data_IF_978017094342
#
_entry.id   IF_978017094342
#
_cell.length_a   1.000
_cell.length_b   1.000
_cell.length_c   1.000
_cell.angle_alpha   90.00
_cell.angle_beta   90.00
_cell.angle_gamma   90.00
#
_symmetry.space_group_name_H-M   'P 1'
#
loop_
_entity.id
_entity.type
_entity.pdbx_description
1 polymer ?
#
# COMPACT_ATOMS: atom_id res chain seq x y z
N UNK A 1 -17.06 -60.53 -22.95
CA UNK A 1 -17.47 -59.57 -22.85
C UNK A 1 -17.80 -59.42 -21.16
N UNK A 2 -16.50 -59.09 -20.61
CA UNK A 2 -16.09 -58.93 -19.10
C UNK A 2 -16.49 -57.51 -18.26
N UNK A 3 -17.61 -57.61 -17.85
CA UNK A 3 -18.09 -56.78 -16.77
C UNK A 3 -16.75 -55.98 -16.07
N UNK A 4 -16.65 -54.84 -16.16
CA UNK A 4 -15.29 -53.95 -15.07
C UNK A 4 -16.61 -53.85 -13.98
N UNK A 5 -16.20 -54.31 -13.13
CA UNK A 5 -16.41 -53.75 -11.56
C UNK A 5 -16.04 -52.68 -11.11
N UNK A 6 -16.62 -51.56 -11.11
CA UNK A 6 -16.41 -50.70 -10.25
C UNK A 6 -15.97 -50.54 -9.05
N UNK A 7 -14.94 -50.61 -7.87
CA UNK A 7 -14.21 -50.10 -6.36
C UNK A 7 -15.84 -49.58 -5.76
N UNK A 8 -15.77 -50.50 -4.74
CA UNK A 8 -16.23 -49.29 -3.93
C UNK A 8 -16.10 -48.18 -3.02
N UNK A 9 -16.64 -47.21 -3.29
CA UNK A 9 -16.50 -46.00 -2.43
C UNK A 9 -16.22 -46.17 -0.84
N UNK A 10 -15.11 -45.21 -0.81
CA UNK A 10 -14.79 -45.44 1.05
C UNK A 10 -15.99 -45.08 1.68
N UNK A 11 -16.21 -45.00 2.90
CA UNK A 11 -17.45 -44.67 4.31
C UNK A 11 -17.03 -43.97 5.12
N UNK A 12 -17.78 -43.39 5.46
CA UNK A 12 -17.11 -42.23 6.83
C UNK A 12 -16.33 -42.58 7.76
N UNK A 13 -16.60 -44.14 8.02
CA UNK A 13 -15.84 -44.64 9.23
C UNK A 13 -14.51 -45.10 9.16
N UNK A 14 -14.35 -45.16 7.25
CA UNK A 14 -12.90 -45.11 6.68
C UNK A 14 -12.10 -43.59 6.85
N UNK A 15 -12.74 -42.66 6.94
CA UNK A 15 -12.16 -41.53 7.38
C UNK A 15 -11.65 -41.31 8.60
N UNK A 16 -12.29 -41.56 10.02
CA UNK A 16 -12.08 -41.85 10.92
C UNK A 16 -10.97 -42.25 11.76
N UNK A 17 -10.69 -43.12 10.87
CA UNK A 17 -9.52 -44.10 11.17
C UNK A 17 -8.17 -43.57 11.23
N UNK A 18 -7.93 -42.42 10.12
CA UNK A 18 -7.35 -41.55 9.52
C UNK A 18 -7.03 -40.00 10.73
N UNK A 19 -7.71 -39.46 11.15
CA UNK A 19 -7.94 -38.48 12.00
C UNK A 19 -7.17 -38.77 13.71
N UNK A 20 -7.07 -40.10 13.69
CA UNK A 20 -6.91 -40.84 14.90
C UNK A 20 -5.55 -41.11 15.15
N UNK A 21 -4.83 -40.98 13.84
CA UNK A 21 -3.16 -41.44 13.53
C UNK A 21 -2.36 -40.17 14.17
N UNK A 22 -1.91 -40.72 15.47
CA UNK A 22 -0.51 -39.76 15.71
C UNK A 22 0.47 -39.60 15.10
N UNK A 23 1.12 -38.95 14.45
CA UNK A 23 1.69 -38.68 13.28
C UNK A 23 3.25 -38.57 13.53
N UNK A 24 3.60 -38.41 15.20
CA UNK A 24 4.73 -38.46 15.92
C UNK A 24 5.14 -40.15 16.14
N UNK A 25 4.13 -41.01 15.72
CA UNK A 25 4.43 -42.57 16.09
C UNK A 25 4.28 -42.96 14.50
N UNK A 26 4.25 -42.46 13.45
CA UNK A 26 4.63 -43.40 12.22
C UNK A 26 5.63 -43.67 12.12
N UNK A 27 7.03 -42.70 12.21
CA UNK A 27 8.46 -43.12 12.50
C UNK A 27 9.07 -44.25 13.78
N UNK A 28 9.71 -45.12 13.07
CA UNK A 28 10.53 -45.83 14.35
C UNK A 28 11.46 -44.68 15.22
N UNK A 29 11.25 -45.26 16.58
CA UNK A 29 11.66 -44.32 17.72
C UNK A 29 13.19 -44.35 17.22
N UNK A 30 13.95 -44.93 16.69
CA UNK A 30 15.12 -45.35 16.73
C UNK A 30 16.22 -44.68 15.21
N UNK A 31 15.26 -43.57 14.94
CA UNK A 31 15.71 -43.08 13.49
C UNK A 31 16.97 -42.00 13.78
N UNK A 32 18.23 -42.29 12.71
CA UNK A 32 18.79 -40.80 13.09
C UNK A 32 17.85 -39.54 13.06
N UNK A 33 18.40 -38.42 13.82
CA UNK A 33 17.51 -37.39 13.71
C UNK A 33 17.54 -36.74 12.23
N UNK A 34 18.79 -36.63 11.47
CA UNK A 34 19.28 -35.81 10.28
C UNK A 34 18.05 -36.63 8.82
N UNK A 35 18.13 -38.10 8.96
CA UNK A 35 17.35 -38.75 8.64
C UNK A 35 15.86 -38.85 8.48
N UNK A 36 15.53 -38.21 10.08
CA UNK A 36 13.73 -37.79 10.28
C UNK A 36 13.78 -36.34 9.53
N UNK A 37 14.44 -35.83 9.50
CA UNK A 37 14.33 -34.40 9.44
C UNK A 37 14.12 -34.22 7.82
N UNK A 38 14.92 -35.04 7.27
CA UNK A 38 14.95 -35.35 5.36
C UNK A 38 13.46 -35.90 5.16
N UNK A 39 13.19 -36.89 5.91
CA UNK A 39 11.42 -37.46 5.74
C UNK A 39 10.20 -36.80 6.14
N UNK A 40 10.85 -35.75 6.75
CA UNK A 40 9.04 -35.15 7.41
C UNK A 40 9.28 -34.21 5.94
N UNK A 41 10.55 -33.40 5.81
CA UNK A 41 10.43 -32.14 4.67
C UNK A 41 10.11 -33.08 3.27
N UNK A 42 10.36 -34.71 2.80
CA UNK A 42 9.57 -35.22 1.64
C UNK A 42 8.24 -35.16 2.11
N UNK A 43 7.76 -35.53 3.04
CA UNK A 43 6.09 -35.89 3.63
C UNK A 43 5.71 -34.61 3.33
N UNK A 44 5.96 -33.60 3.55
CA UNK A 44 5.68 -32.09 4.03
C UNK A 44 5.44 -31.58 2.65
N UNK A 45 6.77 -31.72 1.51
CA UNK A 45 7.02 -31.41 -0.16
C UNK A 45 5.79 -32.69 -0.45
N UNK A 46 5.16 -33.67 -0.04
CA UNK A 46 4.66 -34.54 -0.83
C UNK A 46 3.45 -34.34 -0.84
N UNK A 47 2.89 -33.68 0.49
CA UNK A 47 1.45 -33.19 0.77
C UNK A 47 1.25 -31.88 0.14
N UNK A 48 1.92 -31.18 -0.24
CA UNK A 48 1.81 -29.67 -0.72
C UNK A 48 1.89 -29.96 -2.81
N UNK A 49 2.35 -31.12 -2.86
CA UNK A 49 2.49 -31.29 -4.60
C UNK A 49 0.71 -32.26 -4.77
N UNK A 50 0.13 -32.92 -3.60
CA UNK A 50 -1.05 -33.55 -3.65
C UNK A 50 -2.18 -32.44 -3.52
N UNK A 51 -1.54 -31.42 -2.73
CA UNK A 51 -2.91 -30.65 -2.39
C UNK A 51 -3.11 -29.71 -4.01
N UNK A 52 -1.73 -29.33 -4.48
CA UNK A 52 -1.79 -28.67 -5.94
C UNK A 52 -2.25 -29.69 -6.46
N UNK A 53 -2.02 -30.52 -7.05
CA UNK A 53 -2.65 -31.75 -8.08
C UNK A 53 -4.05 -31.90 -7.53
N UNK A 54 -5.04 -31.62 -6.61
CA UNK A 54 -6.14 -31.82 -6.44
C UNK A 54 -6.96 -30.12 -6.51
N UNK A 55 -5.87 -29.00 -6.17
CA UNK A 55 -6.70 -27.41 -7.11
C UNK A 55 -6.81 -27.50 -8.51
N UNK A 56 -5.39 -28.35 -9.27
CA UNK A 56 -5.43 -27.85 -10.65
C UNK A 56 -6.69 -29.23 -11.19
N UNK A 57 -6.96 -30.53 -10.57
CA UNK A 57 -8.02 -30.94 -10.90
C UNK A 57 -9.37 -30.17 -10.34
N UNK A 58 -9.77 -29.93 -9.13
CA UNK A 58 -10.85 -29.65 -9.19
C UNK A 58 -10.97 -27.91 -10.41
N UNK A 59 -10.06 -27.40 -10.53
CA UNK A 59 -10.65 -26.55 -11.49
C UNK A 59 -10.19 -26.60 -12.80
N UNK A 60 -10.34 -28.21 -13.29
CA UNK A 60 -10.31 -28.73 -14.97
C UNK A 60 -11.51 -29.80 -14.46
N UNK A 61 -11.80 -30.07 -13.63
CA UNK A 61 -12.79 -31.32 -13.71
C UNK A 61 -14.34 -30.77 -12.89
N UNK A 62 -14.16 -28.92 -12.39
CA UNK A 62 -15.79 -28.52 -11.85
C UNK A 62 -16.47 -28.04 -12.89
N UNK A 63 -16.87 -28.69 -14.02
CA UNK A 63 -18.07 -28.29 -14.76
C UNK A 63 -19.05 -28.75 -14.30
N UNK A 64 -19.95 -27.76 -13.39
CA UNK A 64 -21.46 -27.98 -12.99
C UNK A 64 -21.33 -27.48 -11.42
N UNK A 65 -21.97 -26.85 -10.44
CA UNK A 65 -23.18 -27.23 -9.34
C UNK A 65 -23.20 -25.62 -8.54
N UNK A 66 -23.55 -24.52 -9.26
CA UNK A 66 -24.86 -24.15 -8.33
C UNK A 66 -25.17 -22.91 -8.95
N UNK A 67 -26.65 -22.72 -9.80
CA UNK A 67 -27.00 -21.15 -10.62
C UNK A 67 -26.85 -21.97 -12.24
N UNK A 68 -27.85 -21.64 -12.55
CA UNK A 68 -28.09 -21.74 -14.31
C UNK A 68 -27.23 -22.10 -15.61
N UNK A 69 -28.42 -22.81 -16.07
CA UNK A 69 -28.38 -23.70 -17.37
C UNK A 69 -27.98 -22.21 -18.65
N UNK A 70 -26.64 -22.80 -19.54
CA UNK A 70 -26.96 -21.80 -20.84
C UNK A 70 -27.85 -22.08 -21.54
N UNK A 71 -28.84 -21.25 -21.93
CA UNK A 71 -29.35 -20.81 -23.34
C UNK A 71 -28.91 -19.71 -24.21
N UNK A 72 -28.43 -20.17 -25.24
CA UNK A 72 -28.49 -19.50 -26.53
C UNK A 72 -27.04 -18.21 -25.99
N UNK A 73 -26.45 -18.20 -27.32
CA UNK A 73 -25.71 -16.80 -27.66
C UNK A 73 -25.81 -15.58 -27.29
N UNK A 74 -25.73 -14.38 -26.42
CA UNK A 74 -25.66 -13.14 -26.13
C UNK A 74 -24.20 -12.70 -25.96
N UNK A 75 -23.87 -12.11 -26.95
CA UNK A 75 -22.92 -11.03 -27.23
C UNK A 75 -22.62 -11.29 -26.00
N UNK A 76 -20.80 -11.16 -26.97
CA UNK A 76 -19.67 -10.54 -26.07
C UNK A 76 -19.68 -9.09 -25.66
N UNK A 77 -19.91 -8.71 -24.38
CA UNK A 77 -19.79 -7.64 -23.87
C UNK A 77 -18.75 -7.47 -22.93
N UNK A 78 -17.69 -7.40 -23.64
CA UNK A 78 -17.02 -5.31 -24.00
C UNK A 78 -16.22 -5.79 -22.57
N UNK A 79 -15.20 -4.98 -22.44
CA UNK A 79 -14.37 -3.95 -21.66
C UNK A 79 -14.75 -3.38 -20.78
N UNK A 80 -15.26 -3.19 -19.73
CA UNK A 80 -15.13 -2.05 -18.85
C UNK A 80 -15.30 -0.79 -19.43
N UNK A 81 -16.39 -0.70 -19.78
CA UNK A 81 -16.31 0.24 -20.33
C UNK A 81 -15.95 1.77 -20.03
N UNK A 82 -15.21 2.36 -20.92
CA UNK A 82 -14.12 3.63 -20.92
C UNK A 82 -15.62 4.24 -21.40
N UNK A 83 -15.94 5.02 -20.56
CA UNK A 83 -17.07 6.33 -20.46
C UNK A 83 -16.09 7.11 -21.24
N UNK A 84 -16.21 7.57 -21.91
CA UNK A 84 -15.66 8.99 -22.63
C UNK A 84 -15.64 10.42 -22.00
N UNK A 85 -15.26 10.38 -20.77
CA UNK A 85 -15.37 11.00 -19.93
C UNK A 85 -14.68 12.46 -20.43
N UNK A 86 -15.51 13.73 -20.68
CA UNK A 86 -15.01 14.56 -21.17
C UNK A 86 -13.94 15.29 -20.54
N UNK A 87 -13.08 15.87 -20.77
CA UNK A 87 -11.69 16.00 -19.88
C UNK A 87 -11.80 17.81 -20.22
N UNK A 88 -10.43 18.52 -19.45
CA UNK A 88 -9.99 19.47 -19.59
C UNK A 88 -8.86 20.19 -19.28
N UNK A 89 -8.09 20.65 -19.94
CA UNK A 89 -7.00 21.42 -19.21
C UNK A 89 -6.77 22.47 -18.63
N UNK A 90 -6.31 22.58 -17.66
CA UNK A 90 -6.26 23.48 -16.66
C UNK A 90 -6.42 25.07 -17.47
N UNK A 91 -5.85 25.70 -18.52
CA UNK A 91 -6.11 26.52 -19.23
C UNK A 91 -7.75 26.54 -20.04
N UNK A 92 -8.26 25.65 -20.07
CA UNK A 92 -9.83 25.61 -20.81
C UNK A 92 -10.85 25.48 -19.08
N UNK A 93 -10.49 25.68 -17.81
CA UNK A 93 -10.95 25.53 -17.65
C UNK A 93 -11.13 27.30 -16.81
N UNK A 94 -12.89 27.17 -16.90
CA UNK A 94 -13.16 28.45 -16.20
C UNK A 94 -13.58 28.49 -14.63
N UNK A 95 -13.16 29.22 -13.64
CA UNK A 95 -13.07 29.51 -12.57
C UNK A 95 -12.80 28.45 -12.17
N UNK A 96 -11.13 27.93 -11.99
CA UNK A 96 -10.81 26.93 -11.10
C UNK A 96 -11.10 27.04 -9.78
N UNK A 97 -10.99 26.01 -8.73
CA UNK A 97 -10.90 25.82 -7.75
C UNK A 97 -9.79 25.98 -7.26
N UNK A 98 -9.27 26.95 -5.84
CA UNK A 98 -7.75 26.94 -5.51
C UNK A 98 -6.77 25.65 -5.39
N UNK A 99 -6.16 25.87 -5.84
CA UNK A 99 -4.60 24.35 -5.47
C UNK A 99 -3.98 24.61 -4.16
N UNK A 100 -3.69 23.63 -4.09
CA UNK A 100 -2.72 23.48 -2.78
C UNK A 100 -1.07 24.10 -2.78
N UNK A 101 -0.76 24.96 -2.51
CA UNK A 101 0.49 25.48 -2.62
C UNK A 101 1.76 23.86 -2.84
N UNK A 102 2.48 24.34 -3.75
CA UNK A 102 3.46 23.48 -4.90
C UNK A 102 4.31 23.04 -3.66
N UNK A 103 4.61 24.16 -3.04
CA UNK A 103 5.88 24.57 -2.06
C UNK A 103 5.46 23.51 -1.04
N UNK A 104 4.48 23.05 -0.43
CA UNK A 104 4.56 21.71 0.11
C UNK A 104 5.02 20.44 -0.06
N UNK A 105 4.95 20.30 -1.17
CA UNK A 105 5.89 19.17 -1.85
C UNK A 105 7.51 18.91 -1.61
N UNK A 106 7.80 20.62 -0.68
CA UNK A 106 9.12 20.68 -0.60
C UNK A 106 9.64 20.45 1.13
N UNK A 107 10.74 19.25 1.31
CA UNK A 107 11.07 19.51 2.38
C UNK A 107 11.33 20.94 2.87
N UNK A 108 11.39 21.07 4.03
CA UNK A 108 12.10 22.01 4.95
C UNK A 108 13.56 22.18 4.67
N UNK A 109 14.39 23.03 4.79
CA UNK A 109 16.10 23.28 4.03
C UNK A 109 17.01 22.01 5.61
N UNK A 110 17.69 21.65 4.85
CA UNK A 110 18.53 20.54 5.30
C UNK A 110 18.76 20.94 7.45
N UNK A 111 19.33 22.22 7.24
CA UNK A 111 19.38 23.10 8.59
C UNK A 111 17.86 23.01 9.28
N UNK A 112 16.86 23.44 9.11
CA UNK A 112 15.71 23.28 9.76
C UNK A 112 15.54 21.30 10.26
N UNK A 113 15.32 20.95 8.96
CA UNK A 113 15.25 19.33 9.17
C UNK A 113 16.31 18.80 10.60
N UNK A 114 17.63 19.21 9.98
CA UNK A 114 18.22 18.42 11.35
C UNK A 114 18.41 19.11 12.77
N UNK A 115 17.67 20.41 12.41
CA UNK A 115 17.32 20.79 13.74
C UNK A 115 16.18 20.34 14.63
N UNK A 116 15.29 20.30 14.07
CA UNK A 116 13.66 19.39 14.36
C UNK A 116 13.93 17.89 14.50
N UNK A 117 14.94 17.09 13.81
CA UNK A 117 15.39 16.09 14.35
C UNK A 117 16.13 15.88 15.92
N UNK A 118 17.01 16.95 15.80
CA UNK A 118 17.93 16.77 17.92
C UNK A 118 16.48 16.92 18.28
N UNK A 119 16.05 17.75 17.94
CA UNK A 119 14.58 18.24 19.35
C UNK A 119 13.52 17.25 19.16
N UNK A 120 13.53 16.02 18.26
CA UNK A 120 12.27 15.69 18.33
C UNK A 120 12.45 14.14 19.61
N UNK A 121 11.58 13.69 20.70
CA UNK A 121 11.80 13.31 21.67
C UNK A 121 12.05 11.98 20.73
N UNK A 122 12.99 11.17 21.72
CA UNK A 122 13.20 9.25 21.22
C UNK A 122 12.41 8.42 22.15
N UNK A 123 11.77 7.79 21.89
CA UNK A 123 10.71 6.76 23.00
C UNK A 123 10.75 5.43 21.73
N UNK A 124 10.24 4.37 22.30
CA UNK A 124 10.12 3.62 21.87
C UNK A 124 8.47 3.64 20.90
N UNK A 125 7.97 2.24 20.52
CA UNK A 125 7.00 2.09 19.53
C UNK A 125 5.60 2.12 20.91
N UNK A 126 4.85 2.86 20.74
CA UNK A 126 4.00 2.47 21.94
C UNK A 126 2.98 1.45 20.98
N UNK A 127 1.78 1.19 21.69
CA UNK A 127 0.94 -0.60 21.05
C UNK A 127 0.12 0.09 19.90
N UNK A 128 0.06 -0.83 18.47
CA UNK A 128 -0.88 -0.63 17.61
C UNK A 128 -2.03 -0.68 18.45
N UNK A 129 -2.31 -1.02 19.70
CA UNK A 129 -3.98 -1.49 20.10
C UNK A 129 -4.74 0.04 20.03
N UNK A 130 -5.75 -0.09 19.27
CA UNK A 130 -7.24 0.47 18.95
C UNK A 130 -6.46 1.19 17.76
N UNK A 131 -5.83 1.22 17.03
CA UNK A 131 -5.90 1.91 16.07
C UNK A 131 -6.69 1.50 14.84
N UNK A 132 -7.28 2.04 13.99
CA UNK A 132 -7.92 1.88 12.67
C UNK A 132 -7.96 3.37 11.85
N UNK A 133 -8.46 3.37 10.54
CA UNK A 133 -7.78 4.43 9.95
C UNK A 133 -8.78 5.36 10.19
N UNK A 134 -9.74 4.92 10.71
CA UNK A 134 -11.33 5.90 10.54
C UNK A 134 -10.62 6.71 12.12
N UNK A 135 -9.83 6.47 12.85
CA UNK A 135 -9.10 7.00 14.00
C UNK A 135 -8.74 8.58 13.50
N UNK A 136 -8.27 8.84 12.35
CA UNK A 136 -7.86 10.10 11.55
C UNK A 136 -8.65 10.76 10.66
N UNK A 137 -10.30 10.43 10.72
CA UNK A 137 -10.96 10.84 10.13
C UNK A 137 -11.36 10.51 8.49
N UNK A 138 -12.50 11.20 7.92
CA UNK A 138 -12.54 10.48 6.69
C UNK A 138 -11.44 10.76 5.61
N UNK A 139 -11.35 9.84 4.67
CA UNK A 139 -10.03 9.80 3.82
C UNK A 139 -10.40 10.84 2.91
N UNK A 140 -9.06 11.61 2.64
CA UNK A 140 -9.54 12.37 1.87
C UNK A 140 -10.13 14.02 1.75
N UNK A 141 -10.32 13.97 3.34
CA UNK A 141 -11.05 15.22 3.23
C UNK A 141 -10.77 16.96 3.02
N UNK A 142 -11.85 17.63 2.63
CA UNK A 142 -11.22 18.85 1.90
C UNK A 142 -11.11 19.56 3.31
N UNK A 143 -9.71 19.44 3.93
CA UNK A 143 -9.22 20.50 5.26
C UNK A 143 -8.95 21.60 4.78
N UNK A 144 -8.72 21.87 3.47
CA UNK A 144 -8.50 23.79 3.20
C UNK A 144 -9.63 24.24 2.72
N UNK A 145 -11.02 23.89 2.60
CA UNK A 145 -11.69 23.74 2.38
C UNK A 145 -11.84 24.65 0.81
N UNK A 146 -10.70 24.30 0.10
CA UNK A 146 -10.29 24.68 -1.29
C UNK A 146 -11.57 23.91 -2.81
N UNK A 147 -12.49 22.80 -2.07
CA UNK A 147 -13.49 22.68 -2.83
C UNK A 147 -13.20 21.40 -3.80
N UNK A 148 -11.75 20.55 -3.39
CA UNK A 148 -11.54 19.65 -4.25
C UNK A 148 -10.94 18.71 -2.83
N UNK A 149 -11.65 17.00 -2.74
CA UNK A 149 -10.58 17.00 -2.15
C UNK A 149 -9.74 16.61 -2.13
N UNK A 150 -8.41 16.08 -0.91
CA UNK A 150 -7.27 15.98 -0.57
C UNK A 150 -6.55 15.21 -1.44
N UNK A 151 -7.47 13.81 -1.77
CA UNK A 151 -6.15 12.90 -3.08
C UNK A 151 -6.16 13.79 -4.33
N UNK A 152 -7.13 14.43 -5.05
CA UNK A 152 -7.48 15.31 -6.46
C UNK A 152 -6.29 16.54 -6.12
N UNK A 153 -5.98 17.13 -5.10
CA UNK A 153 -5.52 18.03 -4.36
C UNK A 153 -3.96 17.42 -4.37
N UNK A 154 -3.05 16.53 -3.77
CA UNK A 154 -2.10 15.91 -4.30
C UNK A 154 -2.11 15.70 -5.63
N UNK A 155 -2.58 15.15 -6.15
CA UNK A 155 -2.43 14.66 -8.13
C UNK A 155 -2.74 15.71 -8.64
N UNK A 156 -2.83 16.63 -8.59
CA UNK A 156 -2.48 18.15 -8.79
C UNK A 156 -1.52 18.66 -8.52
N UNK A 157 -0.89 18.57 -7.31
CA UNK A 157 0.34 19.25 -6.98
C UNK A 157 1.58 18.03 -7.64
N UNK A 158 1.27 17.18 -8.16
CA UNK A 158 2.79 16.25 -8.13
C UNK A 158 2.19 15.69 -9.52
N UNK A 159 1.44 15.86 -10.09
CA UNK A 159 1.45 15.03 -11.54
C UNK A 159 1.89 16.24 -12.85
N UNK A 160 1.96 16.54 -13.73
CA UNK A 160 2.62 16.83 -15.04
C UNK A 160 1.38 16.77 -15.95
N UNK A 161 1.53 17.24 -16.94
CA UNK A 161 0.24 17.01 -18.10
C UNK A 161 -1.12 16.32 -17.52
N UNK A 162 -1.69 17.27 -16.76
CA UNK A 162 -2.88 17.05 -16.15
C UNK A 162 -3.88 16.83 -17.42
N UNK A 163 -5.14 16.52 -17.24
CA UNK A 163 -6.74 16.49 -17.64
C UNK A 163 -7.74 16.63 -16.22
N UNK A 164 -8.31 17.40 -16.34
CA UNK A 164 -9.04 17.20 -15.12
C UNK A 164 -10.66 16.36 -16.05
N UNK A 165 -11.73 16.08 -15.12
CA UNK A 165 -13.02 15.89 -15.30
C UNK A 165 -13.86 17.09 -15.99
N UNK A 166 -14.36 17.57 -17.03
CA UNK A 166 -14.93 18.39 -17.80
C UNK A 166 -15.94 19.21 -16.69
N UNK A 167 -16.71 19.88 -15.98
CA UNK A 167 -17.31 20.67 -14.95
C UNK A 167 -17.40 20.35 -13.86
N UNK A 168 -15.82 19.69 -13.29
CA UNK A 168 -15.38 19.93 -11.67
C UNK A 168 -14.45 20.83 -11.54
N UNK A 169 -14.34 22.15 -12.09
CA UNK A 169 -13.43 23.47 -12.20
C UNK A 169 -12.01 23.10 -11.49
N UNK A 170 -11.33 22.04 -12.30
CA UNK A 170 -9.95 21.62 -11.89
C UNK A 170 -10.25 20.92 -10.60
N UNK A 171 -11.42 20.60 -10.53
CA UNK A 171 -10.55 19.24 -8.59
C UNK A 171 -10.76 17.76 -9.94
N UNK A 172 -11.17 17.42 -10.12
CA UNK A 172 -11.05 15.71 -10.19
C UNK A 172 -10.23 15.68 -11.36
N UNK A 173 -8.92 14.94 -11.11
CA UNK A 173 -7.77 14.31 -12.35
C UNK A 173 -8.21 13.33 -12.91
N UNK A 174 -8.16 13.61 -14.06
CA UNK A 174 -8.14 12.08 -15.15
C UNK A 174 -7.53 11.24 -15.05
N UNK A 175 -5.94 12.24 -15.96
CA UNK A 175 -4.85 11.97 -16.36
C UNK A 175 -3.81 12.92 -15.46
N UNK A 176 -2.46 12.37 -15.72
CA UNK A 176 -1.32 13.26 -15.48
C UNK A 176 -0.29 12.20 -15.72
N UNK A 177 0.50 13.04 -15.88
CA UNK A 177 2.15 11.74 -15.56
C UNK A 177 2.90 12.32 -14.38
N UNK A 178 3.33 10.87 -13.23
CA UNK A 178 4.25 11.12 -12.30
C UNK A 178 5.60 10.87 -12.44
N UNK A 179 6.10 11.64 -11.95
CA UNK A 179 8.20 11.30 -11.84
C UNK A 179 8.12 10.80 -10.66
N UNK A 180 8.01 9.18 -10.24
CA UNK A 180 7.27 8.91 -9.41
C UNK A 180 8.91 8.87 -8.34
N UNK A 181 9.14 9.62 -7.38
CA UNK A 181 9.63 10.28 -6.01
C UNK A 181 10.35 8.63 -5.51
N UNK A 182 9.69 7.84 -5.53
CA UNK A 182 10.33 6.74 -4.77
C UNK A 182 11.27 5.35 -5.54
N UNK A 183 10.77 5.72 -6.17
CA UNK A 183 11.39 4.20 -7.86
C UNK A 183 11.96 5.20 -8.67
N UNK A 184 12.03 6.75 -8.92
CA UNK A 184 12.52 7.26 -10.20
C UNK A 184 11.79 7.27 -11.74
N UNK A 185 10.89 6.29 -11.32
CA UNK A 185 10.20 5.65 -13.09
C UNK A 185 9.06 6.92 -13.35
N UNK A 186 8.72 7.08 -14.59
CA UNK A 186 7.74 7.92 -15.01
C UNK A 186 6.24 7.08 -15.25
N UNK A 187 5.46 7.63 -14.32
CA UNK A 187 4.22 6.24 -14.74
C UNK A 187 2.74 7.41 -14.96
N UNK A 188 2.48 7.17 -16.09
CA UNK A 188 1.27 7.27 -16.85
C UNK A 188 0.09 7.28 -15.75
N UNK A 189 -0.50 8.56 -14.86
CA UNK A 189 -1.51 8.28 -14.23
C UNK A 189 -2.80 7.86 -15.23
N UNK A 190 -3.97 7.32 -15.33
CA UNK A 190 -5.02 7.51 -15.49
C UNK A 190 -6.26 6.94 -14.55
N UNK A 191 -7.27 7.59 -14.19
CA UNK A 191 -7.89 7.57 -12.93
C UNK A 191 -8.77 6.12 -13.49
N UNK A 192 -8.66 5.48 -12.87
CA UNK A 192 -9.76 4.12 -12.85
C UNK A 192 -9.22 2.87 -12.17
N UNK A 193 -9.63 1.66 -12.60
CA UNK A 193 -9.14 0.29 -11.55
C UNK A 193 -7.41 0.05 -11.40
N UNK A 194 -7.18 -0.17 -12.57
CA UNK A 194 -5.86 -0.63 -12.63
C UNK A 194 -4.20 0.65 -12.27
N UNK A 195 -5.44 2.39 -13.16
CA UNK A 195 -3.87 3.17 -13.01
C UNK A 195 -3.80 3.49 -11.79
N UNK A 196 -5.33 3.43 -11.31
CA UNK A 196 -5.46 4.24 -9.91
C UNK A 196 -4.83 3.43 -8.87
N UNK A 197 -4.22 2.31 -8.81
CA UNK A 197 -3.61 1.69 -7.83
C UNK A 197 -2.64 0.90 -8.36
N UNK A 198 -2.00 1.97 -9.74
CA UNK A 198 -0.57 2.40 -9.61
C UNK A 198 0.15 3.19 -8.84
N UNK A 199 -0.61 4.34 -9.21
CA UNK A 199 -0.20 5.90 -8.39
C UNK A 199 -1.43 5.88 -7.09
N UNK A 200 -0.75 5.54 -5.86
CA UNK A 200 -1.21 5.71 -4.78
C UNK A 200 -0.96 6.89 -4.44
N UNK A 201 -1.87 7.81 -3.36
CA UNK A 201 -1.33 8.88 -2.40
C UNK A 201 -0.75 8.20 -0.86
N UNK A 202 0.59 8.37 -0.86
CA UNK A 202 1.18 7.80 0.60
C UNK A 202 1.22 9.17 1.71
N UNK A 203 1.08 8.41 2.97
CA UNK A 203 1.65 9.18 4.09
C UNK A 203 3.21 9.06 4.54
N UNK A 204 3.79 9.79 4.10
CA UNK A 204 5.45 9.68 4.30
C UNK A 204 5.73 9.45 5.60
N UNK A 205 5.01 9.82 6.49
CA UNK A 205 4.47 9.27 8.11
C UNK A 205 3.80 8.48 7.67
N UNK A 206 3.67 7.12 8.09
CA UNK A 206 2.31 5.87 7.68
C UNK A 206 1.73 6.52 8.93
N UNK A 207 0.33 6.26 9.20
CA UNK A 207 -0.65 6.32 9.78
C UNK A 207 -0.94 5.78 11.19
N UNK A 208 -0.49 4.53 10.41
CA UNK A 208 -0.08 3.23 11.83
C UNK A 208 1.22 3.67 12.64
N UNK A 209 2.39 4.32 11.68
CA UNK A 209 3.52 4.54 12.34
C UNK A 209 3.08 5.91 13.50
N UNK A 210 2.40 6.89 13.03
CA UNK A 210 1.69 8.22 13.37
C UNK A 210 1.24 7.60 15.12
N UNK A 211 0.05 7.09 14.97
CA UNK A 211 -0.55 6.49 15.95
C UNK A 211 0.29 5.68 16.63
N UNK A 212 1.26 4.65 16.75
CA UNK A 212 2.52 4.49 17.80
C UNK A 212 3.52 5.32 17.96
N UNK A 213 3.58 6.48 17.09
CA UNK A 213 4.85 7.20 17.89
C UNK A 213 3.88 8.68 18.65
N UNK A 214 3.21 8.59 18.68
CA UNK A 214 2.29 10.01 19.82
C UNK A 214 0.91 10.45 18.93
N UNK A 215 0.92 9.91 17.69
CA UNK A 215 -0.71 10.43 16.95
C UNK A 215 -2.30 10.15 17.93
N UNK A 216 -2.00 8.52 18.72
CA UNK A 216 -2.83 8.30 19.80
C UNK A 216 -3.09 9.42 21.42
N UNK A 217 -2.42 10.51 21.02
CA UNK A 217 -2.20 10.97 22.34
C UNK A 217 -2.79 13.00 22.02
N UNK A 218 -2.73 12.84 20.57
CA UNK A 218 -3.38 14.24 19.98
C UNK A 218 -4.66 14.22 19.47
N UNK A 219 -5.47 14.81 19.73
CA UNK A 219 -7.18 14.93 19.82
C UNK A 219 -7.75 14.25 18.06
N UNK A 220 -8.73 13.94 17.96
CA UNK A 220 -9.11 13.75 16.59
C UNK A 220 -8.83 14.65 15.67
N UNK A 221 -9.53 15.62 15.73
CA UNK A 221 -9.22 16.89 14.34
C UNK A 221 -7.86 16.54 14.24
N UNK A 222 -6.54 16.83 15.14
CA UNK A 222 -5.40 16.97 15.29
C UNK A 222 -5.17 15.84 14.31
N UNK A 223 -5.01 14.55 14.42
CA UNK A 223 -5.08 13.51 13.60
C UNK A 223 -5.89 13.53 12.02
N UNK A 224 -6.97 14.19 12.01
CA UNK A 224 -7.79 14.13 10.77
C UNK A 224 -6.69 15.38 9.99
N UNK A 225 -6.17 16.34 10.44
CA UNK A 225 -5.43 17.77 9.90
C UNK A 225 -3.86 16.92 9.48
N UNK A 226 -3.49 15.47 10.03
CA UNK A 226 -2.33 14.78 9.76
C UNK A 226 -2.66 13.71 8.40
N UNK A 227 -3.27 13.29 8.47
CA UNK A 227 -4.06 12.61 7.51
C UNK A 227 -4.28 13.00 5.78
N UNK A 228 -4.53 14.62 6.24
CA UNK A 228 -4.79 15.37 5.08
C UNK A 228 -3.72 16.60 4.82
N UNK A 229 -2.86 16.46 5.51
CA UNK A 229 -1.49 17.39 5.36
C UNK A 229 -0.84 17.07 4.00
N UNK A 230 -0.66 18.14 3.26
CA UNK A 230 0.20 17.59 2.04
C UNK A 230 1.46 17.97 2.18
N UNK A 231 2.04 18.28 3.39
CA UNK A 231 3.19 17.86 3.27
C UNK A 231 3.44 16.66 4.35
N UNK A 232 2.31 15.66 4.33
CA UNK A 232 2.37 14.50 5.00
C UNK A 232 2.36 13.88 3.32
N UNK A 233 1.63 14.19 2.32
CA UNK A 233 1.09 13.41 1.71
C UNK A 233 1.84 13.11 0.69
N UNK A 234 2.34 12.24 -0.68
CA UNK A 234 2.94 12.48 -1.93
C UNK A 234 1.74 11.01 -2.99
N UNK A 235 2.24 11.90 -3.83
CA UNK A 235 1.44 10.70 -5.16
C UNK A 235 2.80 10.32 -5.48
N UNK A 236 2.90 8.09 -5.38
CA UNK A 236 3.83 7.59 -5.58
C UNK A 236 3.63 6.16 -6.02
N UNK A 237 4.27 5.93 -6.54
CA UNK A 237 4.39 3.89 -6.98
C UNK A 237 3.58 3.45 -6.18
N UNK A 238 2.39 2.61 -6.50
CA UNK A 238 1.48 1.97 -5.81
C UNK A 238 2.41 0.07 -5.03
N UNK A 239 3.28 -0.45 -5.81
CA UNK A 239 3.88 -1.46 -5.28
C UNK A 239 5.33 -0.66 -4.43
N UNK A 240 5.21 0.52 -4.58
CA UNK A 240 6.93 0.81 -3.79
C UNK A 240 5.93 1.12 -2.46
N UNK A 241 4.92 2.03 -2.48
CA UNK A 241 3.86 2.23 -1.33
C UNK A 241 3.17 1.04 -0.44
N UNK A 242 2.82 -0.25 -1.27
CA UNK A 242 2.64 -1.18 -0.60
C UNK A 242 3.78 -2.62 -0.03
N UNK A 243 5.06 -1.72 -0.32
CA UNK A 243 6.35 -2.02 0.13
C UNK A 243 6.79 -2.01 1.59
N UNK A 244 6.43 -0.33 1.50
CA UNK A 244 6.73 0.77 3.00
C UNK A 244 5.30 0.01 3.51
N UNK A 245 4.17 0.01 3.37
CA UNK A 245 3.25 -0.65 4.23
C UNK A 245 3.42 0.72 5.37
N UNK A 246 3.35 0.20 6.77
CA UNK A 246 3.76 1.04 8.12
C UNK A 246 4.85 1.24 8.32
N UNK A 247 5.91 0.87 7.79
CA UNK A 247 7.57 1.00 7.92
C UNK A 247 7.66 2.66 8.16
N UNK A 248 8.69 2.53 9.08
CA UNK A 248 9.18 3.78 9.46
C UNK A 248 10.98 4.07 8.65
N UNK A 249 10.99 4.87 8.90
CA UNK A 249 12.74 4.92 7.64
C UNK A 249 13.85 4.30 8.13
N UNK A 250 13.74 3.40 9.34
CA UNK A 250 14.75 2.83 10.07
C UNK A 250 14.46 1.52 8.78
N UNK A 251 12.76 0.92 8.41
CA UNK A 251 12.88 -0.15 8.33
C UNK A 251 12.60 -0.15 6.42
N UNK A 252 12.04 1.39 5.89
CA UNK A 252 12.24 1.35 4.78
C UNK A 252 12.43 2.67 3.84
N UNK A 253 13.46 2.63 2.97
CA UNK A 253 13.36 4.31 2.14
C UNK A 253 13.26 3.60 0.87
N UNK A 254 12.76 4.93 -0.07
CA UNK A 254 13.08 5.43 -1.69
C UNK A 254 13.87 4.62 -2.03
N UNK A 255 13.59 3.67 -3.35
CA UNK A 255 14.94 3.14 -4.00
C UNK A 255 15.43 4.24 -4.62
N UNK A 256 14.52 4.97 -5.29
CA UNK A 256 15.24 6.51 -5.79
C UNK A 256 16.01 7.12 -4.42
N UNK A 257 17.03 6.85 -4.81
CA UNK A 257 18.56 7.76 -3.93
C UNK A 257 18.19 8.99 -3.40
N UNK A 258 18.01 9.83 -5.00
CA UNK A 258 18.06 11.17 -4.57
C UNK A 258 16.72 11.74 -3.89
N UNK A 259 15.82 11.05 -3.86
CA UNK A 259 14.54 11.48 -3.25
C UNK A 259 14.81 11.26 -1.26
N UNK A 260 15.81 10.61 -1.36
CA UNK A 260 15.98 10.07 0.57
C UNK A 260 15.85 11.75 1.48
N UNK A 261 16.48 12.40 0.87
CA UNK A 261 16.98 13.80 1.77
C UNK A 261 15.72 14.23 1.99
N UNK A 262 14.73 14.67 0.92
CA UNK A 262 13.79 15.23 1.01
C UNK A 262 12.46 14.25 1.64
N UNK A 263 12.60 13.16 1.45
CA UNK A 263 11.29 12.17 2.13
C UNK A 263 12.06 12.38 3.58
N UNK A 264 13.46 12.16 4.35
CA UNK A 264 13.84 12.05 5.64
C UNK A 264 13.34 13.16 5.95
N UNK A 265 13.65 14.53 5.37
CA UNK A 265 13.47 15.56 5.95
C UNK A 265 11.94 15.93 5.96
N UNK A 266 11.09 15.28 5.33
CA UNK A 266 9.42 15.53 5.48
C UNK A 266 9.03 14.82 6.61
N UNK A 267 9.06 13.35 6.86
CA UNK A 267 9.35 12.78 7.83
C UNK A 267 9.46 13.28 9.35
N UNK A 268 10.83 14.18 9.65
CA UNK A 268 11.07 14.73 10.68
C UNK A 268 10.19 16.11 10.68
N UNK A 269 10.15 16.80 9.91
CA UNK A 269 8.83 17.85 9.55
C UNK A 269 7.54 17.90 10.22
N UNK A 270 7.40 16.83 9.83
CA UNK A 270 5.75 16.37 9.97
C UNK A 270 5.55 15.83 11.77
N UNK A 271 6.72 15.01 11.90
CA UNK A 271 7.11 14.23 13.58
C UNK A 271 7.21 15.97 14.24
N UNK A 272 7.56 16.83 13.79
CA UNK A 272 7.91 17.82 14.87
C UNK A 272 6.60 18.53 14.48
N UNK A 273 6.38 18.70 13.58
CA UNK A 273 4.59 19.72 13.54
C UNK A 273 3.41 19.22 14.33
N UNK A 274 3.14 17.67 14.05
CA UNK A 274 2.13 16.83 15.30
C UNK A 274 2.80 16.01 16.61
N UNK A 275 4.12 16.71 16.85
CA UNK A 275 4.28 16.24 18.35
C UNK A 275 4.63 15.19 18.08
N UNK A 276 4.83 14.14 17.29
CA UNK A 276 5.30 13.03 17.50
C UNK A 276 6.93 12.62 18.11
N UNK A 277 7.20 11.36 18.01
CA UNK A 277 8.26 10.89 18.62
C UNK A 277 9.01 9.77 17.95
N UNK A 278 10.09 9.59 17.62
CA UNK A 278 11.33 8.74 16.94
C UNK A 278 11.93 7.64 17.77
N UNK A 279 11.63 6.92 17.30
CA UNK A 279 12.62 5.29 17.77
C UNK A 279 13.96 5.69 18.00
N UNK A 280 14.80 5.50 18.50
CA UNK A 280 16.35 5.04 18.69
C UNK A 280 16.62 4.85 17.51
N UNK A 281 16.56 3.47 16.38
CA UNK A 281 16.92 3.43 15.20
C UNK A 281 16.53 4.16 14.19
N UNK A 282 14.94 4.90 14.01
CA UNK A 282 14.50 5.15 13.26
C UNK A 282 15.38 6.82 13.19
N UNK A 283 15.85 7.39 14.44
CA UNK A 283 16.65 8.77 14.66
C UNK A 283 18.00 8.68 13.89
N UNK A 284 18.49 7.28 14.17
CA UNK A 284 20.45 6.77 13.46
C UNK A 284 20.21 6.99 12.41
N UNK A 285 18.92 6.22 11.59
CA UNK A 285 18.73 6.37 10.23
C UNK A 285 18.46 7.58 9.51
N UNK A 286 17.82 8.44 9.86
CA UNK A 286 17.37 9.57 9.71
C UNK A 286 18.84 11.13 9.68
N UNK A 287 19.33 10.84 11.19
CA UNK A 287 20.88 11.09 11.19
C UNK A 287 21.66 10.73 9.97
N UNK A 288 21.51 9.71 9.49
CA UNK A 288 22.67 9.02 8.75
C UNK A 288 22.61 9.49 7.19
N UNK A 289 21.24 9.86 7.07
CA UNK A 289 20.66 10.03 5.83
C UNK A 289 20.41 11.57 5.26
N UNK A 290 20.53 12.23 6.83
CA UNK A 290 20.50 14.43 6.67
C UNK A 290 22.01 14.31 6.72
N UNK A 291 22.94 13.76 7.09
CA UNK A 291 24.44 14.35 7.02
C UNK A 291 25.22 13.82 5.76
N UNK A 292 24.03 12.53 4.77
CA UNK A 292 24.89 12.67 3.67
C UNK A 292 24.26 13.40 2.50
N UNK A 293 23.34 14.76 3.21
CA UNK A 293 22.60 15.03 2.02
C UNK A 293 23.44 16.63 1.73
N UNK A 294 23.03 17.15 0.86
CA UNK A 294 23.89 18.13 0.31
C UNK A 294 22.46 19.83 0.49
N UNK A 295 21.90 18.85 0.00
CA UNK A 295 20.38 19.99 -0.24
C UNK A 295 19.10 18.80 0.28
N UNK A 296 17.31 19.27 0.40
CA UNK A 296 16.45 18.60 0.81
C UNK A 296 15.32 18.67 -0.51
N UNK A 297 15.47 19.50 -1.36
CA UNK A 297 14.99 19.71 -2.26
C UNK A 297 14.25 18.61 -2.89
N UNK A 298 13.24 18.75 -3.46
CA UNK A 298 13.21 17.75 -4.62
C UNK A 298 13.45 18.66 -5.98
N UNK A 299 14.53 17.74 -6.71
CA UNK A 299 15.05 18.58 -7.90
C UNK A 299 13.77 18.17 -8.76
N UNK A 300 12.89 19.35 -9.02
CA UNK A 300 12.13 19.28 -10.16
C UNK A 300 12.96 19.71 -11.45
N UNK A 301 13.61 18.77 -11.98
CA UNK A 301 13.98 19.45 -13.30
C UNK A 301 13.24 20.12 -14.17
#
# INVERSE_FOLDING_TARGET
>A
MTKSKRPPTPNLRDFKKIADVDPRKILPPDMDPKNKRFLYTALAILVIIVLIIAVIYIGRHSQGGLLGSPSAPSSATGDGEEQNVKTESLEEVKNPHDAVDPATAYAPNLSTAKKELAALPVKERASKAGYTREQFGAAWDDVDHNGCNTRDDILRRDLTNIRFKAGTRACTVQTGTLDDPYTGRTIEFKRGKKSSSAVQIDHVVALSNAWQTGAQDIGEEKRRELANDPENLVAADGPANMQKSDADASDWLPGNTAYRCTYVARQVHVKAKYRLWVTADEKRVMENVLNSCKDTNPVKK
#
